data_IF_736645969332
#
_entry.id   IF_736645969332
#
_cell.length_a   1.000
_cell.length_b   1.000
_cell.length_c   1.000
_cell.angle_alpha   90.00
_cell.angle_beta   90.00
_cell.angle_gamma   90.00
#
_symmetry.space_group_name_H-M   'P 1'
#
loop_
_entity.id
_entity.type
_entity.pdbx_description
1 polymer ?
#
# COMPACT_ATOMS: atom_id res chain seq x y z
N UNK A 1 -0.15 -14.54 -16.81
CA UNK A 1 -0.37 -13.04 -16.77
C UNK A 1 0.86 -12.70 -16.17
N UNK A 2 1.27 -11.17 -16.28
CA UNK A 2 2.08 -10.54 -15.75
C UNK A 2 1.57 -9.13 -14.92
N UNK A 3 2.45 -8.92 -14.04
CA UNK A 3 2.05 -8.02 -12.81
C UNK A 3 2.91 -6.99 -12.65
N UNK A 4 1.91 -5.18 -13.07
CA UNK A 4 2.88 -4.36 -12.81
C UNK A 4 4.05 -3.89 -12.08
N UNK A 5 3.92 -4.35 -11.24
CA UNK A 5 4.92 -4.45 -9.91
C UNK A 5 6.17 -5.84 -10.29
N UNK A 6 7.34 -5.67 -10.11
CA UNK A 6 8.34 -7.16 -10.82
C UNK A 6 8.11 -7.82 -9.64
N UNK A 7 7.47 -8.87 -10.20
CA UNK A 7 6.82 -10.46 -9.02
C UNK A 7 8.28 -10.79 -8.99
N UNK A 8 8.89 -11.80 -7.65
CA UNK A 8 9.90 -12.73 -7.98
C UNK A 8 10.01 -13.80 -9.43
N UNK A 9 11.17 -14.56 -8.99
CA UNK A 9 10.91 -15.69 -9.97
C UNK A 9 10.28 -16.09 -9.96
N UNK A 10 9.83 -17.03 -8.82
CA UNK A 10 8.51 -17.63 -8.58
C UNK A 10 7.50 -17.68 -9.13
N UNK A 11 7.00 -16.09 -9.25
CA UNK A 11 5.98 -15.61 -10.16
C UNK A 11 5.74 -16.21 -11.63
N UNK A 12 7.06 -16.16 -12.34
CA UNK A 12 6.65 -16.59 -13.94
C UNK A 12 6.61 -17.96 -13.75
N UNK A 13 7.46 -18.79 -12.56
CA UNK A 13 7.55 -20.20 -12.68
C UNK A 13 5.27 -20.55 -12.03
N UNK A 14 4.76 -19.49 -11.71
CA UNK A 14 3.51 -20.22 -11.67
C UNK A 14 2.57 -19.63 -12.37
N UNK A 15 3.39 -18.48 -13.41
CA UNK A 15 2.74 -18.16 -13.86
C UNK A 15 2.16 -19.06 -15.64
N UNK A 16 3.59 -19.83 -15.80
CA UNK A 16 3.60 -20.48 -16.78
C UNK A 16 2.41 -22.19 -16.64
N UNK A 17 2.61 -22.12 -15.17
CA UNK A 17 2.08 -23.48 -14.58
C UNK A 17 0.67 -22.83 -14.41
N UNK A 18 -0.35 -21.85 -14.39
CA UNK A 18 -1.71 -21.53 -14.48
C UNK A 18 -1.89 -21.67 -15.65
N UNK A 19 -1.41 -20.97 -16.70
CA UNK A 19 -1.81 -21.51 -18.42
C UNK A 19 -1.16 -22.80 -19.11
N UNK A 20 -0.41 -23.80 -18.47
CA UNK A 20 -0.78 -25.26 -18.54
C UNK A 20 -1.86 -25.80 -18.16
N UNK A 21 -2.41 -25.45 -16.55
CA UNK A 21 -3.59 -25.76 -15.77
C UNK A 21 -4.93 -25.36 -16.58
N UNK A 22 -5.15 -24.21 -17.14
CA UNK A 22 -5.88 -23.56 -17.97
C UNK A 22 -6.44 -24.65 -19.71
N UNK A 23 -5.23 -24.88 -19.87
CA UNK A 23 -5.23 -25.26 -21.21
C UNK A 23 -5.56 -27.24 -20.88
N UNK A 24 -5.02 -27.96 -20.36
CA UNK A 24 -5.48 -28.85 -19.80
C UNK A 24 -7.35 -29.15 -19.65
N UNK A 25 -7.41 -28.17 -18.71
CA UNK A 25 -8.72 -27.89 -18.39
C UNK A 25 -9.85 -27.88 -19.64
N UNK A 26 -9.44 -26.89 -20.37
CA UNK A 26 -10.43 -26.88 -21.31
C UNK A 26 -10.46 -27.98 -22.35
N UNK A 27 -9.12 -28.49 -22.50
CA UNK A 27 -9.27 -30.04 -23.25
C UNK A 27 -10.09 -31.03 -22.69
N UNK A 28 -10.16 -31.10 -21.25
CA UNK A 28 -10.91 -31.97 -20.42
C UNK A 28 -12.24 -32.03 -20.14
N UNK A 29 -13.15 -30.21 -19.94
CA UNK A 29 -13.99 -29.68 -20.55
C UNK A 29 -15.06 -30.01 -22.13
N UNK A 30 -13.82 -29.85 -22.82
CA UNK A 30 -14.38 -29.69 -24.08
C UNK A 30 -15.43 -29.78 -24.58
N UNK A 31 -15.63 -27.85 -24.48
CA UNK A 31 -16.74 -27.31 -24.43
C UNK A 31 -16.00 -26.88 -25.87
N UNK A 32 -17.27 -25.96 -26.89
CA UNK A 32 -16.85 -24.89 -27.56
C UNK A 32 -16.98 -23.95 -27.82
N UNK A 33 -15.97 -23.06 -27.63
CA UNK A 33 -16.10 -21.77 -27.41
C UNK A 33 -16.81 -20.74 -28.25
N UNK A 34 -17.58 -19.60 -28.06
CA UNK A 34 -17.93 -18.70 -28.46
C UNK A 34 -16.83 -17.41 -28.86
N UNK A 35 -16.48 -17.42 -30.23
CA UNK A 35 -15.30 -16.27 -30.27
C UNK A 35 -15.84 -15.05 -29.60
N UNK A 36 -15.17 -14.17 -29.37
CA UNK A 36 -15.39 -12.52 -29.02
C UNK A 36 -14.39 -11.68 -29.49
N UNK A 37 -14.42 -10.51 -30.11
CA UNK A 37 -13.80 -10.00 -30.68
C UNK A 37 -13.46 -8.51 -29.38
N UNK A 38 -12.45 -7.94 -29.27
CA UNK A 38 -12.40 -7.17 -28.33
C UNK A 38 -11.47 -6.00 -29.51
N UNK A 39 -11.97 -4.49 -29.55
CA UNK A 39 -11.48 -3.53 -30.51
C UNK A 39 -10.51 -3.34 -29.56
N UNK A 40 -9.14 -2.46 -30.28
CA UNK A 40 -8.06 -2.02 -29.04
C UNK A 40 -8.46 -0.81 -28.69
N UNK A 41 -8.21 -0.49 -27.40
CA UNK A 41 -8.72 1.12 -26.59
C UNK A 41 -7.84 0.93 -25.70
N UNK A 42 -7.36 2.22 -25.75
CA UNK A 42 -5.98 2.57 -24.98
C UNK A 42 -6.69 3.28 -23.45
N UNK A 43 -7.59 3.19 -23.36
CA UNK A 43 -8.67 3.81 -21.98
C UNK A 43 -9.79 3.13 -21.66
N UNK A 44 -10.24 2.55 -21.06
CA UNK A 44 -11.22 1.55 -20.86
C UNK A 44 -11.95 1.17 -21.89
N UNK A 45 -12.39 -0.37 -21.85
CA UNK A 45 -13.67 -0.70 -22.61
C UNK A 45 -13.77 -2.57 -22.44
N UNK A 46 -14.95 -2.25 -21.68
CA UNK A 46 -16.42 -2.85 -21.16
C UNK A 46 -16.00 -3.21 -19.64
N UNK A 47 -16.75 -2.85 -18.86
CA UNK A 47 -17.00 -3.71 -17.53
C UNK A 47 -16.96 -5.26 -17.65
N UNK A 48 -16.40 -5.76 -16.26
CA UNK A 48 -16.79 -6.62 -16.18
C UNK A 48 -17.59 -7.89 -17.11
N UNK A 49 -16.89 -8.66 -17.76
CA UNK A 49 -17.93 -9.40 -18.82
C UNK A 49 -18.76 -10.15 -18.43
N UNK A 50 -19.66 -10.55 -18.84
CA UNK A 50 -20.84 -11.11 -18.51
C UNK A 50 -20.64 -12.08 -17.25
N UNK A 51 -21.35 -12.22 -16.03
CA UNK A 51 -20.89 -12.76 -14.73
C UNK A 51 -21.15 -13.86 -15.02
N UNK A 52 -22.43 -14.46 -16.31
CA UNK A 52 -22.64 -15.63 -16.50
C UNK A 52 -21.37 -16.36 -17.08
N UNK A 53 -20.37 -15.89 -17.96
CA UNK A 53 -19.28 -16.40 -18.56
C UNK A 53 -18.13 -16.35 -18.22
N UNK A 54 -17.06 -17.06 -18.72
CA UNK A 54 -15.80 -17.13 -18.64
C UNK A 54 -15.11 -17.05 -20.04
N UNK A 55 -14.05 -16.08 -19.58
CA UNK A 55 -13.02 -15.83 -21.26
C UNK A 55 -11.89 -16.31 -21.47
N UNK A 56 -11.56 -17.24 -22.21
CA UNK A 56 -9.81 -17.07 -22.32
C UNK A 56 -9.25 -16.07 -23.41
N UNK A 57 -7.96 -16.00 -23.21
CA UNK A 57 -7.45 -15.00 -24.20
C UNK A 57 -6.96 -16.21 -25.65
N UNK A 58 -7.42 -15.57 -26.63
CA UNK A 58 -6.91 -16.93 -27.88
C UNK A 58 -5.78 -16.07 -28.45
N UNK A 59 -6.15 -14.99 -28.52
CA UNK A 59 -4.83 -13.56 -29.25
C UNK A 59 -4.88 -12.43 -28.47
N UNK A 60 -3.79 -12.00 -28.87
CA UNK A 60 -3.55 -10.80 -27.98
C UNK A 60 -3.34 -10.48 -26.45
N UNK A 61 -3.89 -9.44 -25.99
CA UNK A 61 -3.59 -8.90 -24.70
C UNK A 61 -4.45 -8.27 -24.30
N UNK A 62 -5.24 -8.46 -22.50
CA UNK A 62 -5.95 -7.28 -21.33
C UNK A 62 -5.29 -6.86 -20.40
N UNK A 63 -5.19 -5.59 -20.43
CA UNK A 63 -4.89 -5.27 -19.00
C UNK A 63 -6.37 -5.01 -18.11
N UNK A 64 -5.89 -5.66 -16.93
CA UNK A 64 -7.09 -5.33 -15.85
C UNK A 64 -6.89 -4.20 -15.31
N UNK A 65 -7.65 -3.35 -15.01
CA UNK A 65 -7.64 -2.27 -14.48
C UNK A 65 -8.51 -1.92 -13.19
N UNK A 66 -7.97 -1.59 -11.78
CA UNK A 66 -9.09 -1.41 -10.76
C UNK A 66 -8.63 0.08 -9.97
N UNK A 67 -9.65 0.81 -10.18
CA UNK A 67 -9.79 2.24 -9.57
C UNK A 67 -8.62 2.99 -10.22
N UNK A 68 -8.56 2.55 -11.33
CA UNK A 68 -7.66 3.57 -12.50
C UNK A 68 -6.46 2.97 -12.69
N UNK A 69 -5.87 1.95 -11.99
CA UNK A 69 -4.46 1.17 -11.57
C UNK A 69 -4.56 0.03 -12.23
N UNK A 70 -3.51 0.13 -13.08
CA UNK A 70 -3.29 -1.47 -13.58
C UNK A 70 -2.81 -2.77 -12.44
N UNK A 71 -3.10 -3.52 -13.11
CA UNK A 71 -3.16 -4.18 -11.31
C UNK A 71 -2.35 -6.15 -12.52
N UNK A 72 -2.44 -6.33 -13.47
CA UNK A 72 -2.20 -6.73 -14.13
C UNK A 72 -2.47 -7.17 -16.19
N UNK A 73 -1.87 -7.86 -16.75
CA UNK A 73 -1.97 -8.16 -17.91
C UNK A 73 -2.05 -9.22 -18.24
N UNK A 74 -3.35 -9.69 -18.79
CA UNK A 74 -3.64 -11.30 -18.86
C UNK A 74 -3.10 -11.63 -21.05
N UNK A 75 -2.65 -12.43 -20.98
CA UNK A 75 -2.33 -12.84 -22.66
C UNK A 75 -2.46 -14.06 -23.23
N UNK A 76 -2.17 -14.47 -24.19
CA UNK A 76 -3.05 -16.06 -24.78
C UNK A 76 -2.56 -16.88 -23.68
N UNK A 77 -3.53 -17.88 -23.76
CA UNK A 77 -3.43 -19.13 -22.81
C UNK A 77 -4.36 -18.10 -21.03
N UNK A 78 -4.24 -17.37 -21.23
CA UNK A 78 -4.36 -16.82 -19.57
C UNK A 78 -6.89 -16.90 -19.97
N UNK A 79 -7.00 -17.42 -18.96
CA UNK A 79 -8.40 -17.62 -18.13
C UNK A 79 -8.83 -16.01 -17.24
N UNK A 80 -9.84 -15.42 -17.84
CA UNK A 80 -10.69 -14.31 -17.40
C UNK A 80 -11.63 -14.92 -16.60
N UNK A 81 -11.59 -14.70 -14.93
CA UNK A 81 -13.01 -15.59 -13.80
C UNK A 81 -14.00 -13.95 -14.12
N UNK A 82 -15.10 -14.35 -14.28
CA UNK A 82 -16.04 -13.45 -13.99
C UNK A 82 -15.37 -12.56 -12.63
N UNK A 83 -15.98 -11.47 -12.47
CA UNK A 83 -15.81 -10.26 -11.05
C UNK A 83 -17.45 -10.48 -10.65
N UNK A 84 -17.58 -11.48 -9.50
CA UNK A 84 -18.76 -11.42 -8.66
C UNK A 84 -18.71 -10.72 -7.54
N UNK A 85 -18.18 -9.31 -7.51
CA UNK A 85 -18.52 -8.52 -6.62
C UNK A 85 -18.70 -7.34 -7.70
N UNK A 86 -18.63 -6.85 -8.80
CA UNK A 86 -18.47 -6.18 -9.63
C UNK A 86 -19.90 -5.56 -10.07
N UNK A 87 -20.59 -6.49 -10.11
CA UNK A 87 -21.74 -6.33 -11.01
C UNK A 87 -22.94 -5.01 -10.93
N UNK A 88 -22.88 -4.76 -9.39
CA UNK A 88 -23.68 -3.59 -8.77
C UNK A 88 -23.00 -2.17 -8.76
N UNK A 89 -22.01 -2.03 -8.42
CA UNK A 89 -21.31 -0.53 -8.22
C UNK A 89 -20.03 -0.55 -8.97
N UNK A 90 -20.61 1.05 -9.59
CA UNK A 90 -19.88 1.51 -10.66
C UNK A 90 -17.71 1.74 -10.36
N UNK A 91 -18.12 1.97 -9.16
CA UNK A 91 -16.97 2.65 -8.40
C UNK A 91 -16.02 1.26 -7.35
N UNK A 92 -16.51 0.13 -7.53
CA UNK A 92 -16.24 -1.23 -7.48
C UNK A 92 -15.61 -2.69 -8.44
N UNK A 93 -16.23 -2.20 -9.83
CA UNK A 93 -15.51 -2.99 -10.81
C UNK A 93 -13.83 -2.77 -11.66
N UNK A 94 -13.83 -3.95 -11.75
CA UNK A 94 -12.29 -4.06 -12.16
C UNK A 94 -12.99 -3.85 -14.13
N UNK A 95 -12.16 -2.63 -14.61
CA UNK A 95 -12.13 -2.36 -15.74
C UNK A 95 -11.13 -3.27 -16.87
N UNK A 96 -11.91 -3.32 -17.79
CA UNK A 96 -10.43 -4.22 -18.63
C UNK A 96 -10.22 -3.29 -20.15
N UNK A 97 -9.53 -3.78 -20.98
CA UNK A 97 -9.13 -3.21 -21.92
C UNK A 97 -7.96 -3.60 -23.00
N UNK A 98 -7.43 -3.37 -24.05
CA UNK A 98 -6.52 -3.50 -24.80
C UNK A 98 -6.04 -2.60 -25.65
N UNK A 99 -4.74 -2.87 -25.62
CA UNK A 99 -3.86 -1.71 -26.60
C UNK A 99 -3.91 -1.80 -28.17
N UNK A 100 -4.08 -3.26 -28.18
CA UNK A 100 -3.46 -3.80 -29.67
C UNK A 100 -5.01 -4.88 -29.77
N UNK A 101 -5.76 -5.08 -29.16
CA UNK A 101 -7.26 -5.44 -29.53
C UNK A 101 -6.57 -6.93 -29.35
N UNK A 102 -7.75 -8.20 -28.74
CA UNK A 102 -7.84 -8.92 -28.25
C UNK A 102 -9.00 -10.22 -29.00
N UNK A 103 -8.64 -11.43 -29.21
CA UNK A 103 -9.84 -12.50 -29.31
C UNK A 103 -9.97 -13.18 -28.40
N UNK A 104 -11.18 -13.37 -27.93
CA UNK A 104 -11.49 -14.37 -26.78
C UNK A 104 -12.86 -15.68 -27.06
N UNK A 105 -11.84 -16.63 -26.62
CA UNK A 105 -13.39 -17.61 -26.28
C UNK A 105 -14.18 -17.21 -25.03
N UNK A 106 -14.91 -17.17 -25.71
CA UNK A 106 -16.64 -17.14 -24.75
C UNK A 106 -16.99 -18.61 -23.71
N UNK A 107 -16.88 -18.84 -22.80
CA UNK A 107 -17.59 -19.74 -22.24
C UNK A 107 -18.87 -19.42 -21.11
N UNK A 108 -20.21 -20.21 -21.24
CA UNK A 108 -20.82 -20.32 -20.09
C UNK A 108 -20.97 -21.19 -18.88
N UNK A 109 -20.58 -20.18 -18.33
CA UNK A 109 -19.76 -20.56 -16.77
C UNK A 109 -20.78 -21.80 -15.95
N UNK A 110 -22.01 -21.60 -15.74
CA UNK A 110 -22.89 -22.62 -15.74
C UNK A 110 -22.86 -23.76 -16.11
N UNK A 111 -23.06 -23.92 -17.58
CA UNK A 111 -22.55 -25.08 -18.14
C UNK A 111 -20.96 -25.64 -18.27
N UNK A 112 -19.76 -24.82 -18.48
CA UNK A 112 -18.65 -25.16 -17.99
C UNK A 112 -17.99 -25.79 -16.86
N UNK A 113 -18.94 -25.23 -15.46
CA UNK A 113 -18.89 -25.70 -14.44
C UNK A 113 -19.54 -27.19 -13.90
N UNK A 114 -20.57 -27.16 -14.52
CA UNK A 114 -21.38 -28.72 -14.95
C UNK A 114 -20.98 -29.94 -15.81
N UNK A 115 -20.16 -29.27 -16.53
CA UNK A 115 -19.15 -30.65 -17.01
C UNK A 115 -17.54 -30.74 -16.35
N UNK A 116 -16.87 -29.33 -15.55
CA UNK A 116 -15.87 -29.66 -14.22
C UNK A 116 -16.59 -30.82 -13.41
N UNK A 117 -17.60 -30.59 -12.91
CA UNK A 117 -18.01 -30.97 -11.89
C UNK A 117 -18.58 -32.97 -12.23
N UNK A 118 -18.91 -32.95 -13.71
CA UNK A 118 -18.83 -34.67 -14.09
C UNK A 118 -18.02 -34.99 -14.59
N UNK A 119 -16.95 -34.66 -14.48
CA UNK A 119 -15.42 -34.94 -14.66
C UNK A 119 -14.55 -35.06 -13.32
N UNK A 120 -13.81 -36.25 -12.40
CA UNK A 120 -13.16 -36.25 -11.63
C UNK A 120 -11.37 -35.18 -12.01
N UNK A 121 -11.17 -35.14 -12.92
CA UNK A 121 -10.16 -34.97 -13.66
C UNK A 121 -10.32 -33.38 -14.05
N UNK A 122 -10.93 -32.97 -14.17
CA UNK A 122 -11.55 -31.42 -14.41
C UNK A 122 -11.79 -30.86 -13.22
N UNK A 123 -12.25 -31.28 -11.96
CA UNK A 123 -12.58 -31.42 -10.91
C UNK A 123 -11.10 -30.69 -10.00
N UNK A 124 -9.98 -31.87 -10.66
CA UNK A 124 -8.71 -31.68 -9.89
C UNK A 124 -7.75 -30.50 -10.64
N UNK A 125 -8.17 -30.41 -11.70
CA UNK A 125 -7.47 -29.42 -12.31
C UNK A 125 -8.14 -28.24 -12.22
N UNK A 126 -9.22 -27.73 -11.94
CA UNK A 126 -9.87 -26.76 -11.35
C UNK A 126 -9.28 -26.51 -10.42
N UNK A 127 -9.55 -27.10 -9.70
CA UNK A 127 -9.28 -27.17 -7.95
C UNK A 127 -7.32 -26.50 -7.91
N UNK A 128 -6.94 -27.14 -8.74
CA UNK A 128 -5.62 -26.47 -8.74
C UNK A 128 -4.96 -25.32 -9.62
N UNK A 129 -6.08 -24.97 -10.54
CA UNK A 129 -6.21 -23.75 -11.27
C UNK A 129 -6.19 -22.37 -10.16
N UNK A 130 -7.28 -22.61 -9.23
CA UNK A 130 -7.78 -21.33 -7.96
C UNK A 130 -7.07 -21.70 -7.14
N UNK A 131 -5.89 -22.67 -6.64
CA UNK A 131 -4.84 -22.71 -5.97
C UNK A 131 -3.90 -21.87 -6.22
N UNK A 132 -3.64 -22.18 -7.65
CA UNK A 132 -2.26 -21.72 -8.23
C UNK A 132 -2.68 -19.50 -8.89
N UNK A 133 -4.08 -19.82 -9.11
CA UNK A 133 -4.10 -17.98 -9.05
C UNK A 133 -4.27 -17.70 -7.78
N UNK A 134 -4.67 -18.07 -6.19
CA UNK A 134 -4.47 -17.65 -5.51
C UNK A 134 -2.96 -17.09 -5.03
N UNK A 135 -2.24 -18.24 -5.31
CA UNK A 135 -0.46 -18.22 -5.28
C UNK A 135 0.02 -16.82 -5.90
N UNK A 136 -0.70 -16.45 -7.31
CA UNK A 136 -0.09 -15.39 -7.79
C UNK A 136 -0.95 -14.35 -7.53
N UNK A 137 -2.45 -14.25 -6.84
CA UNK A 137 -2.32 -12.91 -6.48
C UNK A 137 -1.56 -12.48 -5.10
N UNK A 138 -1.55 -13.71 -4.26
CA UNK A 138 -0.49 -13.06 -3.44
C UNK A 138 0.68 -12.50 -3.55
N UNK A 139 1.51 -13.24 -4.77
CA UNK A 139 2.36 -12.33 -5.09
C UNK A 139 2.29 -10.58 -5.74
N UNK A 140 1.64 -11.13 -6.29
CA UNK A 140 1.27 -9.08 -6.48
C UNK A 140 0.67 -8.49 -5.32
N UNK A 141 -0.35 -9.04 -4.13
CA UNK A 141 -0.04 -7.95 -3.46
C UNK A 141 1.27 -8.31 -2.57
N UNK A 142 1.58 -8.77 -2.60
CA UNK A 142 3.31 -8.86 -1.51
C UNK A 142 4.37 -7.75 -2.56
N UNK A 143 3.75 -7.83 -3.81
CA UNK A 143 4.80 -6.87 -4.76
C UNK A 143 4.23 -5.38 -4.55
N UNK A 144 2.80 -5.20 -3.80
CA UNK A 144 2.70 -3.69 -4.09
C UNK A 144 2.40 -3.37 -2.89
N UNK A 145 2.72 -4.06 -1.73
CA UNK A 145 3.06 -4.17 -0.10
C UNK A 145 3.96 -3.09 0.01
N UNK A 146 4.17 -1.68 -0.17
CA UNK A 146 4.83 -0.87 0.73
C UNK A 146 5.40 -1.19 1.58
N UNK A 147 6.59 -1.41 2.09
CA UNK A 147 7.06 -2.19 3.11
C UNK A 147 6.38 -2.33 4.22
N UNK A 148 6.61 -3.22 5.29
CA UNK A 148 5.61 -2.82 6.33
C UNK A 148 5.97 -2.02 7.50
N UNK A 149 5.02 -0.72 7.50
CA UNK A 149 5.49 -0.17 8.29
C UNK A 149 6.41 -0.87 9.90
N UNK A 150 7.28 -0.55 9.97
CA UNK A 150 8.38 -1.24 10.85
C UNK A 150 7.57 -0.91 12.45
N UNK A 151 7.56 -1.64 13.15
CA UNK A 151 5.99 -2.13 14.43
C UNK A 151 6.57 -0.56 14.89
N UNK A 152 5.38 -0.08 15.58
CA UNK A 152 4.96 0.93 15.80
C UNK A 152 6.53 1.93 16.80
N UNK A 153 6.56 3.24 16.63
CA UNK A 153 7.61 3.52 17.10
C UNK A 153 8.07 3.36 18.24
N UNK A 154 9.10 3.46 18.12
CA UNK A 154 9.69 2.64 20.15
C UNK A 154 8.94 3.72 21.22
N UNK A 155 8.13 3.30 22.48
CA UNK A 155 7.64 3.89 22.98
C UNK A 155 8.67 3.22 24.46
N UNK A 156 9.17 4.87 24.56
CA UNK A 156 10.49 5.02 25.69
C UNK A 156 9.20 6.10 26.59
N UNK A 157 9.97 5.33 27.93
CA UNK A 157 9.19 6.06 29.26
C UNK A 157 10.83 6.55 29.60
N UNK A 158 10.38 8.02 29.80
CA UNK A 158 11.44 8.94 30.99
C UNK A 158 10.91 9.46 32.19
N UNK A 159 12.15 9.13 33.01
CA UNK A 159 11.62 9.60 35.05
C UNK A 159 11.52 11.24 34.83
N UNK A 160 11.62 12.14 35.78
CA UNK A 160 12.15 13.35 35.99
C UNK A 160 13.52 13.66 36.33
N UNK A 161 14.14 14.44 35.16
CA UNK A 161 15.64 14.37 35.20
C UNK A 161 16.17 14.08 33.98
N UNK A 162 15.68 12.87 33.26
CA UNK A 162 16.16 12.00 32.05
C UNK A 162 16.24 12.73 31.01
N UNK A 163 17.64 13.23 30.69
CA UNK A 163 17.64 13.86 29.18
C UNK A 163 17.02 12.58 27.74
N UNK A 164 16.18 13.53 27.23
CA UNK A 164 15.29 12.79 26.00
C UNK A 164 16.31 13.43 24.75
N UNK A 165 16.56 14.57 24.73
CA UNK A 165 17.69 14.83 23.63
C UNK A 165 18.64 15.85 24.38
N UNK A 166 20.11 15.77 23.72
CA UNK A 166 20.88 16.49 24.34
C UNK A 166 21.43 17.37 22.96
N UNK A 167 21.58 18.77 23.39
CA UNK A 167 22.45 19.73 22.75
C UNK A 167 23.80 19.40 21.49
N UNK A 168 23.85 19.44 20.56
CA UNK A 168 24.94 19.51 19.51
C UNK A 168 24.94 17.75 18.97
N UNK A 169 23.95 17.00 20.00
CA UNK A 169 23.71 15.40 18.97
C UNK A 169 23.58 15.79 17.81
N UNK A 170 23.14 14.38 16.94
CA UNK A 170 22.74 14.04 15.60
C UNK A 170 21.52 13.72 15.86
N UNK A 171 20.42 14.38 14.48
CA UNK A 171 19.19 13.81 14.88
C UNK A 171 18.81 13.12 14.09
N UNK A 172 18.81 11.84 14.32
CA UNK A 172 18.71 10.77 13.51
C UNK A 172 16.73 9.80 14.33
N UNK A 173 16.24 10.46 15.18
CA UNK A 173 14.91 10.28 15.51
C UNK A 173 13.84 11.64 15.56
N UNK A 174 12.91 11.62 15.76
CA UNK A 174 11.49 12.81 15.82
C UNK A 174 11.13 12.23 16.83
N UNK A 175 10.36 13.19 17.88
CA UNK A 175 9.85 12.64 19.61
C UNK A 175 8.28 12.96 19.55
N UNK A 176 7.65 12.80 19.90
CA UNK A 176 5.98 12.65 20.25
C UNK A 176 5.79 12.79 21.57
N UNK A 177 5.62 13.54 22.25
CA UNK A 177 4.92 13.53 23.62
C UNK A 177 3.47 13.02 23.90
N UNK A 178 3.43 11.50 24.21
CA UNK A 178 2.43 11.24 24.51
C UNK A 178 1.81 11.05 25.94
N UNK A 179 2.48 11.22 26.67
CA UNK A 179 2.26 11.64 28.16
C UNK A 179 3.49 12.67 28.91
N UNK A 180 3.16 13.65 30.13
CA UNK A 180 4.21 14.13 30.45
C UNK A 180 4.03 15.47 30.29
N UNK A 181 5.49 16.02 30.79
CA UNK A 181 5.84 17.27 30.26
C UNK A 181 7.75 17.29 30.22
N UNK A 182 8.18 18.12 29.65
CA UNK A 182 10.07 18.10 29.14
C UNK A 182 10.47 19.64 29.26
N UNK A 183 11.36 20.08 29.49
CA UNK A 183 12.39 21.24 29.82
C UNK A 183 12.72 21.47 28.63
N UNK A 184 12.49 22.77 27.83
CA UNK A 184 14.00 22.84 26.93
C UNK A 184 15.01 23.64 26.98
N UNK A 185 16.51 23.10 27.10
CA UNK A 185 17.08 23.84 28.11
C UNK A 185 18.54 24.01 26.94
N UNK A 186 18.66 25.49 26.49
CA UNK A 186 19.61 25.66 25.99
C UNK A 186 21.10 26.65 26.12
N UNK A 187 22.04 25.81 26.35
CA UNK A 187 23.27 26.28 27.38
C UNK A 187 23.04 26.48 28.68
N UNK A 188 22.21 25.75 29.56
CA UNK A 188 22.08 25.77 30.78
C UNK A 188 20.72 26.82 31.10
N UNK A 189 20.13 27.18 30.15
CA UNK A 189 19.29 28.37 30.41
C UNK A 189 17.87 27.29 30.01
N UNK A 190 16.60 27.11 30.67
CA UNK A 190 15.57 26.96 30.25
C UNK A 190 14.53 28.06 29.19
N UNK A 191 14.48 27.57 28.13
CA UNK A 191 13.99 28.44 27.24
C UNK A 191 12.54 28.04 26.92
N UNK A 192 12.48 26.53 26.82
CA UNK A 192 10.70 26.72 26.17
C UNK A 192 10.41 25.18 27.84
N UNK A 193 8.72 24.95 27.16
CA UNK A 193 8.71 23.61 27.47
C UNK A 193 7.76 22.33 26.73
N UNK A 194 8.10 21.30 26.66
CA UNK A 194 6.93 20.57 25.99
C UNK A 194 6.09 19.96 26.77
N UNK A 195 4.91 20.00 26.20
CA UNK A 195 3.66 18.97 26.72
C UNK A 195 2.77 17.81 26.37
N UNK A 196 2.19 17.41 26.09
CA UNK A 196 1.34 16.03 26.02
C UNK A 196 0.78 16.67 24.35
N UNK A 197 0.81 15.93 23.58
CA UNK A 197 0.22 16.17 22.25
C UNK A 197 1.20 16.64 21.11
N UNK A 198 2.82 17.26 21.47
CA UNK A 198 3.51 17.96 20.79
C UNK A 198 4.24 17.05 20.52
N UNK A 199 4.97 17.78 19.45
CA UNK A 199 6.00 17.03 18.66
C UNK A 199 7.36 17.70 18.57
N UNK A 200 8.68 16.94 18.64
CA UNK A 200 9.58 17.52 19.46
C UNK A 200 11.08 17.06 18.74
N UNK A 201 11.89 17.79 18.70
CA UNK A 201 13.13 17.24 17.72
C UNK A 201 13.28 17.37 16.03
N UNK A 202 12.13 17.71 15.54
CA UNK A 202 11.65 17.66 13.94
C UNK A 202 12.58 18.26 13.57
N UNK A 203 12.62 19.68 13.82
CA UNK A 203 13.70 20.74 13.42
C UNK A 203 15.00 19.82 12.71
N UNK A 204 15.68 19.65 13.70
CA UNK A 204 17.26 18.99 13.59
C UNK A 204 17.03 17.78 12.72
N UNK A 205 15.63 17.05 12.59
CA UNK A 205 15.85 16.03 11.32
C UNK A 205 15.24 16.10 10.09
N UNK A 206 14.97 17.14 10.09
CA UNK A 206 14.60 17.94 8.75
C UNK A 206 15.57 18.81 8.08
N UNK A 207 16.21 19.47 8.70
CA UNK A 207 17.40 20.34 8.27
C UNK A 207 18.67 19.72 8.35
N UNK A 208 18.72 18.64 8.47
CA UNK A 208 19.82 18.07 8.99
C UNK A 208 20.82 18.43 9.84
N UNK A 209 20.56 19.29 10.79
CA UNK A 209 21.51 20.18 11.94
C UNK A 209 21.46 19.45 12.97
N UNK A 210 22.41 19.81 13.81
CA UNK A 210 22.78 19.07 14.76
C UNK A 210 21.48 20.08 15.88
N UNK A 211 21.23 18.98 17.06
CA UNK A 211 20.21 19.54 18.09
C UNK A 211 20.39 20.98 18.78
N UNK A 212 19.59 21.92 18.48
CA UNK A 212 19.78 23.05 19.21
C UNK A 212 19.62 23.19 20.43
N UNK A 213 18.83 22.37 21.20
CA UNK A 213 18.38 21.99 22.42
C UNK A 213 18.75 21.07 23.20
N UNK A 214 18.69 20.79 24.02
CA UNK A 214 18.40 20.00 25.35
C UNK A 214 17.19 19.78 25.63
N UNK A 215 16.38 18.63 25.60
CA UNK A 215 14.98 17.71 26.72
C UNK A 215 14.79 17.29 27.53
N UNK A 216 14.60 17.97 28.67
CA UNK A 216 15.16 17.79 29.90
C UNK A 216 13.68 16.75 30.15
N UNK A 217 13.37 15.89 30.60
CA UNK A 217 11.76 15.33 31.51
C UNK A 217 11.89 15.65 32.88
N UNK A 218 10.32 16.96 32.80
CA UNK A 218 9.92 17.08 34.26
C UNK A 218 9.19 16.12 34.70
N UNK A 219 8.46 15.51 34.14
CA UNK A 219 7.55 14.39 34.85
C UNK A 219 8.12 13.15 34.59
N UNK A 220 7.04 12.03 34.78
CA UNK A 220 7.63 10.68 34.43
C UNK A 220 6.81 11.07 32.50
N UNK A 221 7.28 10.87 31.79
CA UNK A 221 6.96 11.24 30.46
C UNK A 221 6.92 9.57 29.23
N UNK A 222 5.76 9.75 28.75
CA UNK A 222 5.55 8.51 27.81
C UNK A 222 5.70 9.09 26.66
N UNK A 223 7.06 8.85 25.56
CA UNK A 223 7.63 9.09 24.56
C UNK A 223 7.42 8.51 23.72
N UNK A 224 6.76 8.95 22.23
CA UNK A 224 6.69 8.00 21.00
C UNK A 224 8.46 8.42 20.23
N UNK A 225 9.48 7.35 19.70
CA UNK A 225 10.25 7.77 19.16
C UNK A 225 10.46 6.94 17.75
N UNK A 226 10.74 7.74 16.60
CA UNK A 226 10.20 7.71 15.36
C UNK A 226 11.17 8.13 14.58
N UNK A 227 12.14 7.09 13.96
CA UNK A 227 13.43 7.58 13.41
C UNK A 227 13.29 8.76 11.67
N UNK A 228 13.74 9.66 11.72
CA UNK A 228 13.53 10.34 10.62
C UNK A 228 13.49 10.51 9.34
N UNK A 229 13.81 8.98 8.82
CA UNK A 229 13.17 8.72 7.08
C UNK A 229 11.81 8.34 7.03
N UNK A 230 11.69 7.22 8.20
CA UNK A 230 9.88 7.29 8.54
C UNK A 230 9.48 8.09 9.04
N UNK A 231 9.76 9.04 9.43
CA UNK A 231 9.01 10.70 10.17
C UNK A 231 8.55 11.43 8.57
N UNK A 232 9.90 11.53 7.49
CA UNK A 232 9.91 12.11 6.13
C UNK A 232 8.61 11.31 5.73
N UNK A 233 8.88 10.06 5.17
CA UNK A 233 7.62 9.30 4.75
C UNK A 233 5.97 9.38 5.18
N UNK A 234 5.74 9.41 6.56
CA UNK A 234 5.02 10.05 7.06
C UNK A 234 4.26 11.35 6.76
N UNK A 235 4.55 12.29 7.20
CA UNK A 235 4.72 13.67 6.43
C UNK A 235 4.36 13.49 4.89
N UNK A 236 5.12 12.62 3.97
CA UNK A 236 4.42 12.89 2.80
C UNK A 236 2.93 11.80 2.54
N UNK A 237 2.12 11.10 3.16
CA UNK A 237 1.09 10.45 3.38
C UNK A 237 0.48 10.19 3.79
N UNK A 238 0.62 11.55 5.27
CA UNK A 238 -0.47 11.40 6.11
C UNK A 238 -0.52 13.28 6.22
N UNK A 239 -1.15 14.18 5.31
CA UNK A 239 -1.70 15.03 5.93
C UNK A 239 -2.17 16.11 7.40
N UNK A 240 -2.65 15.19 8.40
CA UNK A 240 -2.85 15.48 9.52
C UNK A 240 -1.93 15.85 10.34
N UNK A 241 -0.74 14.83 9.84
CA UNK A 241 0.70 14.98 10.67
C UNK A 241 1.47 16.38 10.44
N UNK A 242 1.21 16.71 9.03
CA UNK A 242 2.16 18.05 8.70
C UNK A 242 0.52 18.94 9.59
N UNK A 243 -0.13 18.93 9.55
CA UNK A 243 -1.52 19.99 9.75
C UNK A 243 -1.24 20.35 11.80
N UNK A 244 -0.35 19.46 12.76
CA UNK A 244 0.06 19.43 14.02
C UNK A 244 1.46 20.09 13.96
N UNK A 245 2.22 19.71 13.11
CA UNK A 245 3.44 20.22 13.09
C UNK A 245 3.27 21.79 13.10
N UNK A 246 2.43 22.25 11.88
CA UNK A 246 2.55 23.48 11.41
C UNK A 246 1.72 24.22 12.62
N UNK A 247 0.77 23.85 13.26
CA UNK A 247 0.68 24.63 14.96
C UNK A 247 1.47 24.79 15.93
N UNK A 248 2.32 23.15 16.21
CA UNK A 248 3.12 23.64 17.00
C UNK A 248 4.37 24.66 17.08
N UNK A 249 4.86 24.27 15.35
CA UNK A 249 5.55 25.78 15.15
C UNK A 249 5.12 26.74 15.49
N UNK A 250 3.99 26.90 14.79
CA UNK A 250 3.33 28.36 14.71
C UNK A 250 3.31 28.70 17.00
N UNK A 251 2.69 28.25 17.41
CA UNK A 251 2.87 28.18 19.02
C UNK A 251 4.41 28.31 19.38
N UNK A 252 5.29 27.62 19.38
CA UNK A 252 6.90 27.98 19.63
C UNK A 252 7.36 29.02 18.95
N UNK A 253 6.67 30.21 17.96
CA UNK A 253 7.56 31.42 17.56
C UNK A 253 6.44 32.01 18.54
N UNK A 254 5.50 31.93 18.41
CA UNK A 254 4.60 32.67 19.44
C UNK A 254 5.22 33.15 20.57
N UNK A 255 5.52 31.52 21.11
CA UNK A 255 6.16 32.00 22.48
C UNK A 255 6.98 32.58 23.19
N UNK A 256 8.53 32.09 22.02
CA UNK A 256 9.61 32.65 21.82
C UNK A 256 9.32 34.39 21.20
N UNK A 257 8.20 35.05 20.55
CA UNK A 257 8.43 36.40 20.66
C UNK A 257 8.14 37.17 21.86
N UNK A 258 6.88 36.13 22.60
CA UNK A 258 6.64 36.77 23.90
C UNK A 258 7.53 37.17 24.98
N UNK A 259 8.86 35.76 24.84
CA UNK A 259 9.72 35.90 26.20
C UNK A 259 10.75 36.93 25.76
N UNK A 260 10.63 37.24 24.27
CA UNK A 260 11.85 38.16 23.67
C UNK A 260 11.77 39.72 24.39
N UNK A 261 9.98 40.48 24.09
CA UNK A 261 9.05 41.12 24.66
C UNK A 261 9.39 41.79 25.78
N UNK A 262 9.24 40.58 26.50
CA UNK A 262 9.00 41.18 28.06
C UNK A 262 10.81 41.15 28.65
N UNK A 263 11.70 40.48 27.73
CA UNK A 263 13.25 41.03 28.19
C UNK A 263 13.38 42.43 27.82
N UNK A 264 12.34 43.01 27.13
CA UNK A 264 12.85 44.41 26.12
C UNK A 264 12.14 45.48 27.26
N UNK A 265 11.25 44.90 27.98
CA UNK A 265 10.04 46.19 29.07
C UNK A 265 10.73 45.97 30.11
#
# INVERSE_FOLDING_TARGET
>A
MLATAEPGPDFTVLGQQYKKLIRALVEVVNMPAVPVEVAPVTDGNFRGFDDGQFYIVERGSLTARYQGKMVYLLEEGDILLPDIAGTADTDAAVYFGSDSGAKLGSYPALEFMRRVFADQSATKLWTRLLVTYSGLMLRITAANIQDEPDATPGFEVYEPGDIIIRQGERADFVFHMSAGSAEVVVDDIVVGRIGEGEIFGAMAALTQADRSATVRAKTSCSVVKVPKDQFTELIKNNPATIHSLLIDMANSIVNLNEQLVGLRG
#
